data_IF_649186708619
#
_entry.id   IF_649186708619
#
_cell.length_a   1.000
_cell.length_b   1.000
_cell.length_c   1.000
_cell.angle_alpha   90.00
_cell.angle_beta   90.00
_cell.angle_gamma   90.00
#
_symmetry.space_group_name_H-M   'P 1'
#
loop_
_entity.id
_entity.type
_entity.pdbx_description
1 polymer ?
#
# COMPACT_ATOMS: atom_id res chain seq x y z
N UNK A 1 23.56 3.72 15.82
CA UNK A 1 23.96 4.40 17.07
C UNK A 1 22.68 3.14 18.06
N UNK A 2 23.73 2.24 18.88
CA UNK A 2 22.77 1.30 20.11
C UNK A 2 22.72 1.67 21.39
N UNK A 3 24.14 2.80 21.39
CA UNK A 3 24.31 2.70 23.06
C UNK A 3 24.77 4.57 23.26
N UNK A 4 24.22 5.22 24.01
CA UNK A 4 24.61 6.45 24.22
C UNK A 4 24.58 6.64 26.61
N UNK A 5 25.86 7.26 26.37
CA UNK A 5 26.37 6.91 27.93
C UNK A 5 25.78 5.25 28.75
N UNK A 6 26.49 4.60 28.01
CA UNK A 6 26.26 2.99 28.33
C UNK A 6 24.49 2.10 28.17
N UNK A 7 23.96 3.36 28.26
CA UNK A 7 22.32 3.18 28.20
C UNK A 7 21.62 3.13 26.42
N UNK A 8 21.03 1.06 26.07
CA UNK A 8 21.11 1.24 25.07
C UNK A 8 19.45 1.85 25.03
N UNK A 9 19.34 2.73 23.92
CA UNK A 9 17.97 3.03 22.92
C UNK A 9 16.64 2.09 23.09
N UNK A 10 15.48 2.28 23.40
CA UNK A 10 14.50 1.29 23.23
C UNK A 10 14.28 1.68 21.54
N UNK A 11 13.42 -0.02 21.63
CA UNK A 11 12.85 0.11 19.98
C UNK A 11 11.86 1.23 19.24
N UNK A 12 11.24 1.82 20.54
CA UNK A 12 10.43 2.88 20.40
C UNK A 12 11.31 3.86 20.08
N UNK A 13 12.24 4.39 20.68
CA UNK A 13 13.06 5.57 20.27
C UNK A 13 13.83 5.11 19.52
N UNK A 14 14.29 3.96 18.95
CA UNK A 14 14.42 4.21 17.56
C UNK A 14 14.14 4.31 16.15
N UNK A 15 13.14 3.77 16.58
CA UNK A 15 11.74 4.14 16.10
C UNK A 15 10.93 5.39 15.16
N UNK A 16 11.39 6.48 16.80
CA UNK A 16 11.02 7.59 16.11
C UNK A 16 12.08 8.35 15.88
N UNK A 17 13.67 8.31 16.11
CA UNK A 17 14.70 9.08 15.84
C UNK A 17 14.59 8.66 14.02
N UNK A 18 14.33 7.20 13.80
CA UNK A 18 14.31 7.29 12.38
C UNK A 18 12.81 7.94 11.50
N UNK A 19 11.71 8.38 12.17
CA UNK A 19 10.93 9.03 11.67
C UNK A 19 11.85 11.14 11.52
N UNK A 20 11.83 11.32 13.11
CA UNK A 20 13.06 12.70 12.75
C UNK A 20 13.69 12.59 11.54
N UNK A 21 14.74 11.92 11.40
CA UNK A 21 15.69 11.26 10.36
C UNK A 21 15.20 11.74 9.22
N UNK A 22 14.19 10.87 8.78
CA UNK A 22 13.49 10.93 7.48
C UNK A 22 13.30 12.24 7.15
N UNK A 23 12.10 13.03 8.03
CA UNK A 23 11.75 14.53 7.80
C UNK A 23 12.83 15.82 8.39
N UNK A 24 13.70 15.60 8.87
CA UNK A 24 15.22 16.34 8.55
C UNK A 24 15.79 16.17 7.51
N UNK A 25 15.82 15.28 7.35
CA UNK A 25 16.54 14.84 5.63
C UNK A 25 15.57 15.72 4.42
N UNK A 26 14.51 15.99 4.53
CA UNK A 26 13.17 16.32 3.75
C UNK A 26 13.45 17.97 3.82
N UNK A 27 13.64 18.72 5.49
CA UNK A 27 13.80 19.61 5.19
C UNK A 27 15.40 20.62 4.47
N UNK A 28 16.96 19.37 4.35
CA UNK A 28 17.54 19.51 3.97
C UNK A 28 17.20 20.01 2.47
N UNK A 29 16.34 19.22 1.88
CA UNK A 29 15.80 19.10 0.81
C UNK A 29 15.29 20.35 -0.11
N UNK A 30 14.74 20.83 1.38
CA UNK A 30 13.57 21.80 1.24
C UNK A 30 14.34 22.89 2.14
N UNK A 31 15.38 23.41 1.36
CA UNK A 31 16.02 24.48 1.70
C UNK A 31 15.86 25.88 1.24
N UNK A 32 16.18 26.66 1.82
CA UNK A 32 16.23 28.06 1.74
C UNK A 32 16.28 28.71 0.05
N UNK A 33 16.98 27.80 -1.04
CA UNK A 33 17.23 28.46 -2.62
C UNK A 33 15.79 27.27 -3.08
N UNK A 34 15.27 26.47 -2.78
CA UNK A 34 14.16 25.70 -2.70
C UNK A 34 13.30 26.42 -2.43
N UNK A 35 13.04 27.02 -1.71
CA UNK A 35 11.86 27.68 -1.03
C UNK A 35 11.73 29.01 -1.79
N UNK A 36 12.93 29.58 -2.12
CA UNK A 36 12.53 30.81 -2.57
C UNK A 36 12.23 30.27 -4.33
N UNK A 37 12.65 29.35 -5.09
CA UNK A 37 12.11 29.55 -6.38
C UNK A 37 10.61 28.71 -6.09
N UNK A 38 10.01 28.00 -5.25
CA UNK A 38 8.81 27.77 -4.76
C UNK A 38 7.80 29.10 -4.41
N UNK A 39 8.86 29.95 -4.07
CA UNK A 39 7.72 31.18 -3.65
C UNK A 39 7.64 31.76 -5.44
N UNK A 40 8.66 32.38 -5.34
CA UNK A 40 9.11 33.48 -6.31
C UNK A 40 9.01 32.57 -8.16
N UNK A 41 9.48 31.16 -8.20
CA UNK A 41 9.73 30.75 -9.41
C UNK A 41 11.08 30.91 -10.24
N UNK A 42 10.82 30.01 -11.07
CA UNK A 42 12.43 30.37 -12.05
C UNK A 42 12.25 30.73 -13.20
N UNK A 43 12.97 31.28 -13.84
CA UNK A 43 13.89 31.33 -14.91
C UNK A 43 13.79 30.38 -16.35
N UNK A 44 13.26 29.58 -16.63
CA UNK A 44 13.77 28.52 -17.79
C UNK A 44 12.77 28.41 -19.03
N UNK A 45 14.49 28.72 -19.68
CA UNK A 45 14.23 28.05 -21.74
C UNK A 45 13.70 26.87 -21.75
N UNK A 46 12.60 26.77 -22.05
CA UNK A 46 12.27 25.11 -22.73
C UNK A 46 12.76 24.64 -23.60
N UNK A 47 12.72 23.76 -23.84
CA UNK A 47 12.78 22.09 -25.01
C UNK A 47 12.41 23.18 -26.44
N UNK A 48 11.37 24.41 -26.26
CA UNK A 48 10.61 24.59 -27.53
C UNK A 48 11.20 25.90 -27.91
N UNK A 49 11.96 26.57 -27.05
CA UNK A 49 12.86 27.72 -27.04
C UNK A 49 12.48 28.72 -26.65
N UNK A 50 11.05 28.72 -25.77
CA UNK A 50 10.23 29.81 -25.29
C UNK A 50 10.69 30.11 -23.69
N UNK A 51 11.30 31.34 -23.41
CA UNK A 51 11.43 31.36 -21.86
C UNK A 51 9.98 31.58 -21.39
N UNK A 52 9.99 30.24 -20.16
CA UNK A 52 8.68 30.54 -18.98
C UNK A 52 9.48 30.92 -17.44
N UNK A 53 8.30 31.36 -16.74
CA UNK A 53 8.33 31.46 -15.23
C UNK A 53 8.13 30.14 -14.68
N UNK A 54 8.62 29.27 -14.06
CA UNK A 54 7.95 27.93 -13.51
C UNK A 54 8.19 28.09 -11.98
N UNK A 55 6.97 27.53 -11.63
CA UNK A 55 6.87 27.75 -10.36
C UNK A 55 6.97 26.22 -9.53
N UNK A 56 8.14 25.55 -9.02
CA UNK A 56 8.12 23.94 -8.42
C UNK A 56 7.14 23.83 -7.34
N UNK A 57 6.34 22.61 -7.82
CA UNK A 57 4.95 22.53 -6.62
C UNK A 57 4.69 20.60 -6.45
N UNK A 58 4.70 20.47 -5.37
CA UNK A 58 4.33 19.03 -4.81
C UNK A 58 2.82 18.68 -5.68
N UNK A 59 2.81 17.84 -6.96
CA UNK A 59 1.63 17.08 -6.62
C UNK A 59 1.38 16.32 -6.18
N UNK A 60 2.16 15.21 -6.51
CA UNK A 60 1.70 13.63 -6.12
C UNK A 60 3.07 13.06 -5.52
N UNK A 61 3.04 12.24 -4.50
CA UNK A 61 4.25 11.14 -3.95
C UNK A 61 3.58 10.20 -3.91
N UNK A 62 4.52 8.81 -4.95
CA UNK A 62 3.72 7.86 -5.57
C UNK A 62 5.05 6.70 -4.21
N UNK A 63 4.57 6.13 -3.56
CA UNK A 63 5.14 5.56 -2.74
C UNK A 63 4.81 4.03 -2.23
N UNK A 64 5.70 2.93 -1.70
CA UNK A 64 4.73 1.98 -1.06
C UNK A 64 4.60 2.52 0.46
N UNK A 65 3.57 1.53 0.85
CA UNK A 65 2.73 1.52 2.44
C UNK A 65 4.04 2.58 3.61
N UNK A 66 4.97 1.89 3.57
CA UNK A 66 6.00 2.34 4.59
C UNK A 66 6.54 3.81 4.69
N UNK A 67 6.53 3.98 3.69
CA UNK A 67 7.03 4.71 3.24
C UNK A 67 6.23 6.26 3.27
N UNK A 68 5.34 5.90 2.75
CA UNK A 68 3.78 7.10 2.64
C UNK A 68 3.30 7.27 4.01
N UNK A 69 3.83 6.00 5.53
CA UNK A 69 3.20 6.34 6.53
C UNK A 69 4.12 7.20 7.34
N UNK A 70 5.88 7.24 6.78
CA UNK A 70 6.87 8.02 7.48
C UNK A 70 6.38 9.53 6.81
N UNK A 71 6.40 9.91 5.68
CA UNK A 71 6.01 10.96 5.44
C UNK A 71 4.51 11.40 5.85
N UNK A 72 3.48 10.78 5.83
CA UNK A 72 2.34 11.28 6.56
C UNK A 72 2.85 11.67 8.02
N UNK A 73 3.74 10.65 8.61
CA UNK A 73 3.80 11.21 10.06
C UNK A 73 2.27 10.20 11.08
N UNK A 74 2.15 8.51 10.40
CA UNK A 74 1.23 7.85 10.66
C UNK A 74 1.97 7.21 11.68
N UNK A 75 1.59 6.27 12.50
CA UNK A 75 1.59 4.77 12.83
C UNK A 75 1.49 3.73 11.60
N UNK A 76 2.56 3.13 11.54
CA UNK A 76 2.04 1.67 11.12
C UNK A 76 1.24 0.74 11.19
N UNK A 77 0.65 0.26 10.26
CA UNK A 77 -0.78 -0.24 10.79
C UNK A 77 -1.99 -0.14 11.87
N UNK A 78 -1.39 1.08 12.40
CA UNK A 78 -2.73 1.20 13.43
C UNK A 78 -4.04 1.22 13.32
N UNK A 79 -4.65 2.28 14.14
CA UNK A 79 -5.92 2.01 14.35
C UNK A 79 -6.71 2.76 12.59
N UNK A 80 -6.19 3.39 12.54
CA UNK A 80 -6.20 4.68 11.40
C UNK A 80 -5.23 4.19 10.05
N UNK A 81 -5.46 3.43 9.51
CA UNK A 81 -4.28 2.91 8.37
C UNK A 81 -4.01 3.86 7.24
N UNK A 82 -4.76 4.84 6.91
CA UNK A 82 -5.05 5.84 5.85
C UNK A 82 -3.71 6.67 5.67
N UNK A 83 -3.36 7.27 4.96
CA UNK A 83 -2.34 8.53 4.79
C UNK A 83 -3.27 9.77 4.33
N UNK A 84 -4.07 8.99 3.85
CA UNK A 84 -4.77 10.44 3.11
C UNK A 84 -6.86 10.44 4.18
N UNK A 85 -7.07 9.30 4.86
CA UNK A 85 -8.50 9.51 5.33
C UNK A 85 -8.32 8.74 7.24
N UNK A 86 -9.29 9.33 7.57
CA UNK A 86 -9.17 8.70 9.09
C UNK A 86 -9.91 7.34 9.40
N UNK A 87 -10.11 6.32 8.14
CA UNK A 87 -10.46 5.08 7.87
C UNK A 87 -10.06 3.96 8.94
N UNK A 88 -10.58 3.72 10.06
CA UNK A 88 -10.11 2.84 11.43
C UNK A 88 -9.93 0.93 10.40
N UNK A 89 -9.01 0.22 10.94
CA UNK A 89 -8.59 -0.70 10.20
C UNK A 89 -9.69 -2.04 9.97
N UNK A 90 -10.47 -1.66 11.04
CA UNK A 90 -11.86 -2.53 11.89
C UNK A 90 -12.58 -2.38 10.34
N UNK A 91 -12.69 -1.20 9.89
CA UNK A 91 -13.58 -1.30 8.66
C UNK A 91 -13.61 -1.23 7.13
N UNK A 92 -12.27 -1.67 6.87
CA UNK A 92 -11.18 -1.60 5.34
C UNK A 92 -12.27 -2.72 4.54
N UNK A 93 -12.54 -3.39 4.95
CA UNK A 93 -13.47 -4.90 4.68
C UNK A 93 -14.66 -4.35 4.00
N UNK A 94 -15.11 -3.63 4.28
CA UNK A 94 -16.34 -2.57 3.67
C UNK A 94 -15.55 -1.95 2.31
N UNK A 95 -14.60 -2.16 2.27
CA UNK A 95 -14.85 -1.41 0.78
C UNK A 95 -15.88 -1.45 -0.67
N UNK A 96 -15.79 -0.36 -0.97
CA UNK A 96 -17.10 -0.10 -2.10
C UNK A 96 -18.39 -0.10 -1.39
N UNK A 97 -18.78 0.16 0.15
CA UNK A 97 -20.22 0.21 0.63
C UNK A 97 -20.66 1.63 0.42
N UNK A 98 -21.61 2.64 0.62
CA UNK A 98 -22.32 3.61 1.02
C UNK A 98 -21.71 4.03 2.38
N UNK A 99 -21.50 3.37 3.23
CA UNK A 99 -20.94 3.79 4.57
C UNK A 99 -19.35 3.59 4.34
N UNK A 100 -18.61 3.05 3.81
CA UNK A 100 -17.00 2.68 3.50
C UNK A 100 -16.81 4.54 2.71
N UNK A 101 -17.64 4.90 1.52
CA UNK A 101 -17.50 5.98 0.87
C UNK A 101 -17.47 7.16 1.88
N UNK A 102 -18.71 7.32 2.41
CA UNK A 102 -18.66 7.84 3.80
C UNK A 102 -17.45 8.31 4.89
N UNK A 103 -17.14 7.15 5.29
CA UNK A 103 -15.80 7.55 5.82
C UNK A 103 -14.73 7.67 5.08
N UNK A 104 -14.42 7.26 3.71
CA UNK A 104 -13.43 7.88 2.97
C UNK A 104 -13.16 9.30 3.10
N UNK A 105 -14.54 10.04 2.94
CA UNK A 105 -14.81 11.52 2.85
C UNK A 105 -14.11 11.93 4.28
N UNK A 106 -14.16 11.30 5.28
CA UNK A 106 -13.38 11.67 6.31
C UNK A 106 -11.70 12.13 5.65
N UNK A 107 -11.28 12.90 5.40
CA UNK A 107 -10.29 13.19 4.77
C UNK A 107 -8.94 13.56 6.37
N UNK A 108 -8.25 13.28 6.24
CA UNK A 108 -6.87 14.22 6.82
C UNK A 108 -6.73 14.99 6.57
N UNK A 109 -6.82 16.32 7.74
CA UNK A 109 -6.56 17.60 7.53
C UNK A 109 -5.38 18.14 8.73
N UNK A 110 -4.48 18.49 8.05
CA UNK A 110 -3.26 19.71 8.90
C UNK A 110 -3.94 20.52 9.16
N UNK A 111 -4.52 20.70 10.66
CA UNK A 111 -5.22 21.54 11.19
C UNK A 111 -4.40 21.92 12.41
N UNK A 112 -4.92 23.71 13.07
CA UNK A 112 -4.27 23.43 14.41
C UNK A 112 -4.82 22.40 15.23
N UNK A 113 -5.44 22.37 15.29
CA UNK A 113 -5.88 21.09 16.44
C UNK A 113 -4.70 19.67 16.81
N UNK A 114 -4.38 19.28 15.54
CA UNK A 114 -3.52 18.49 14.91
C UNK A 114 -1.98 18.47 15.51
N UNK A 115 -1.71 20.18 15.11
CA UNK A 115 -0.16 20.75 15.21
C UNK A 115 -0.29 20.93 16.82
N UNK A 116 -1.14 20.97 17.85
CA UNK A 116 -0.85 21.48 19.14
C UNK A 116 -0.99 20.00 19.79
N UNK A 117 -1.79 19.00 19.25
CA UNK A 117 -1.52 17.79 19.54
C UNK A 117 -0.24 16.77 19.83
N UNK A 118 0.56 17.20 18.56
CA UNK A 118 1.94 16.76 18.18
C UNK A 118 3.07 17.78 19.28
N UNK A 119 2.49 18.70 18.97
CA UNK A 119 3.76 19.46 19.96
C UNK A 119 3.44 19.18 21.32
N UNK A 120 2.35 19.20 21.76
CA UNK A 120 2.12 18.45 23.63
C UNK A 120 2.83 17.31 23.40
N UNK A 121 2.43 16.65 22.38
CA UNK A 121 3.25 15.07 22.69
C UNK A 121 5.05 15.26 22.73
N UNK A 122 5.36 16.13 22.56
CA UNK A 122 6.57 16.24 21.99
C UNK A 122 7.08 16.97 22.99
N UNK A 123 6.62 18.03 23.83
CA UNK A 123 6.88 18.50 25.44
C UNK A 123 6.85 17.37 26.84
N UNK A 124 5.98 16.20 26.52
CA UNK A 124 5.91 15.41 27.11
C UNK A 124 7.52 14.67 26.91
N UNK A 125 7.36 14.70 25.68
CA UNK A 125 9.17 13.67 25.42
C UNK A 125 10.16 14.46 26.10
N UNK A 126 10.30 16.18 25.16
CA UNK A 126 11.56 16.11 25.48
C UNK A 126 11.38 17.33 26.90
N UNK A 127 10.50 17.64 27.11
CA UNK A 127 10.95 18.68 28.42
C UNK A 127 10.75 17.92 29.85
N UNK A 128 9.31 16.72 29.83
CA UNK A 128 9.39 15.44 31.14
C UNK A 128 9.72 14.21 31.19
N UNK A 129 10.60 14.08 29.75
CA UNK A 129 11.43 13.06 29.89
C UNK A 129 10.26 11.75 29.72
N UNK A 130 8.87 11.54 29.45
CA UNK A 130 8.10 10.94 28.46
C UNK A 130 8.63 9.86 28.33
N UNK A 131 8.28 8.34 28.00
CA UNK A 131 8.71 7.42 26.61
C UNK A 131 7.42 7.91 25.81
N UNK A 132 8.05 7.05 24.69
CA UNK A 132 7.43 7.48 23.10
C UNK A 132 6.36 7.00 22.75
N UNK A 133 5.96 5.59 24.01
CA UNK A 133 4.78 4.85 24.01
C UNK A 133 4.22 5.14 25.31
N UNK A 134 4.41 6.24 25.94
CA UNK A 134 3.72 6.48 27.29
C UNK A 134 2.30 6.71 26.81
N UNK A 135 1.47 5.81 28.46
CA UNK A 135 0.56 6.73 28.21
C UNK A 135 -0.02 8.40 28.14
N UNK A 136 0.75 9.13 29.00
CA UNK A 136 0.34 10.81 28.02
C UNK A 136 0.82 10.77 26.44
N UNK A 137 1.96 10.14 25.78
CA UNK A 137 1.72 10.91 24.49
C UNK A 137 0.95 9.29 23.37
N UNK A 138 0.15 8.30 24.20
CA UNK A 138 -0.83 7.56 23.40
C UNK A 138 -2.46 7.93 23.62
N UNK A 139 -2.48 8.48 24.69
CA UNK A 139 -3.85 9.40 24.76
C UNK A 139 -3.94 10.16 24.11
N UNK A 140 -2.88 11.04 23.17
CA UNK A 140 -3.04 12.30 22.24
C UNK A 140 -3.10 11.54 21.09
N UNK A 141 -2.64 10.79 20.76
CA UNK A 141 -2.22 10.55 19.45
C UNK A 141 -2.74 9.37 18.69
N UNK A 142 -3.05 8.11 19.10
CA UNK A 142 -3.43 6.63 19.29
C UNK A 142 -4.89 6.87 18.26
N UNK A 143 -5.78 7.84 19.05
CA UNK A 143 -7.07 7.67 18.09
C UNK A 143 -6.96 8.13 16.40
N UNK A 144 -5.92 9.02 16.23
CA UNK A 144 -5.69 9.64 15.02
C UNK A 144 -4.69 8.85 14.33
N UNK A 145 -4.07 7.52 15.22
CA UNK A 145 -2.77 7.19 14.68
C UNK A 145 -1.83 7.91 14.14
N UNK A 146 -1.37 9.04 14.43
CA UNK A 146 -0.27 9.85 14.32
C UNK A 146 0.59 10.24 15.50
N UNK A 147 1.84 10.30 15.01
CA UNK A 147 3.60 10.10 15.93
C UNK A 147 3.74 11.92 16.57
N UNK A 148 4.46 11.66 17.22
CA UNK A 148 5.02 12.62 17.93
C UNK A 148 6.18 13.57 16.97
N UNK A 149 6.08 13.53 15.85
CA UNK A 149 7.25 13.95 14.89
C UNK A 149 6.55 15.03 13.90
N UNK A 150 7.22 16.27 13.82
CA UNK A 150 7.26 17.21 13.59
C UNK A 150 7.14 17.31 11.71
N UNK A 151 6.42 17.21 10.76
CA UNK A 151 6.14 17.27 9.50
C UNK A 151 6.99 18.06 8.57
N UNK A 152 8.09 17.53 7.93
CA UNK A 152 9.01 19.15 7.01
C UNK A 152 7.99 19.83 6.01
N UNK A 153 7.31 19.23 5.47
CA UNK A 153 6.22 19.69 4.32
C UNK A 153 5.48 20.56 4.84
N UNK A 154 4.77 20.68 6.04
CA UNK A 154 4.14 21.10 7.03
C UNK A 154 4.74 22.23 7.39
N UNK A 155 6.25 22.09 8.05
CA UNK A 155 6.84 23.16 8.54
C UNK A 155 7.69 24.34 7.31
N UNK A 156 7.96 23.94 6.31
CA UNK A 156 7.99 24.79 5.25
C UNK A 156 6.92 25.15 4.33
N UNK A 157 5.83 24.74 3.75
CA UNK A 157 4.75 24.65 2.80
C UNK A 157 3.83 24.90 3.58
N UNK A 158 3.30 25.11 4.61
CA UNK A 158 1.79 25.57 5.68
C UNK A 158 1.26 26.85 4.84
N UNK A 159 2.53 27.66 5.23
CA UNK A 159 2.21 28.95 5.05
C UNK A 159 1.45 29.39 3.69
N UNK A 160 1.61 28.40 2.61
CA UNK A 160 1.14 28.52 1.13
C UNK A 160 -0.41 27.67 1.27
N UNK A 161 -0.51 27.46 2.11
CA UNK A 161 -1.48 26.04 2.47
C UNK A 161 -1.72 25.19 2.02
N UNK A 162 -1.14 24.84 1.78
CA UNK A 162 -0.58 23.67 1.77
C UNK A 162 -0.98 21.89 2.45
N UNK A 163 -2.12 21.50 1.96
CA UNK A 163 -1.97 20.23 3.10
C UNK A 163 -0.98 18.61 2.21
N UNK A 164 -0.33 18.30 3.44
CA UNK A 164 0.89 17.03 2.81
C UNK A 164 -0.17 16.08 3.01
N UNK A 165 -0.92 15.62 3.37
CA UNK A 165 -1.80 14.47 3.27
C UNK A 165 -2.15 14.63 1.94
N UNK A 166 -2.60 15.38 0.89
CA UNK A 166 -3.16 15.39 0.03
C UNK A 166 -2.34 14.89 -1.53
N UNK A 167 -0.91 14.93 -1.07
CA UNK A 167 -0.08 14.69 -2.33
C UNK A 167 -0.19 13.07 -2.24
N UNK A 168 -0.47 12.21 -1.42
CA UNK A 168 -0.09 10.75 -0.83
C UNK A 168 -1.12 10.16 -2.32
N UNK A 169 -0.95 9.99 -3.43
CA UNK A 169 -0.98 8.86 -4.79
C UNK A 169 -1.46 7.43 -4.31
N UNK A 170 -2.19 6.82 -5.05
CA UNK A 170 -2.39 5.38 -5.14
C UNK A 170 -1.28 5.16 -6.14
N UNK A 171 -1.10 3.33 -5.77
CA UNK A 171 0.47 3.00 -6.36
C UNK A 171 0.21 1.59 -6.99
N UNK A 172 -0.34 1.56 -8.18
CA UNK A 172 -0.96 0.15 -8.92
C UNK A 172 0.18 -1.21 -8.29
N UNK A 173 1.41 -1.11 -8.42
CA UNK A 173 2.02 -1.99 -8.13
C UNK A 173 2.20 -2.29 -6.44
N UNK A 174 2.01 -1.82 -5.62
CA UNK A 174 2.18 -2.21 -4.66
C UNK A 174 1.21 -2.22 -4.14
N UNK A 175 -0.13 -1.57 -3.92
CA UNK A 175 -1.32 -1.94 -3.65
C UNK A 175 -1.85 -2.68 -4.32
N UNK A 176 -2.14 -3.08 -5.94
CA UNK A 176 -3.02 -4.39 -6.40
C UNK A 176 -1.79 -5.25 -6.61
N UNK A 177 -1.05 -4.99 -7.19
CA UNK A 177 -0.32 -6.31 -8.31
C UNK A 177 0.27 -7.03 -7.06
N UNK A 178 1.44 -6.53 -6.30
CA UNK A 178 2.15 -6.82 -5.51
C UNK A 178 1.57 -7.01 -4.08
N UNK A 179 -0.30 -6.41 -4.18
CA UNK A 179 -0.56 -6.21 -2.95
C UNK A 179 -2.12 -6.96 -2.99
N UNK A 180 -2.91 -6.51 -3.05
CA UNK A 180 -4.37 -7.46 -3.50
C UNK A 180 -4.49 -9.15 -4.40
N UNK A 181 -3.92 -8.27 -5.29
CA UNK A 181 -3.79 -9.39 -6.00
C UNK A 181 -2.67 -10.89 -5.98
N UNK A 182 -1.34 -10.15 -5.27
CA UNK A 182 -0.63 -11.06 -4.75
C UNK A 182 -1.40 -12.05 -3.47
N UNK A 183 -2.04 -11.23 -3.10
CA UNK A 183 -2.30 -11.74 -1.57
C UNK A 183 -3.47 -12.99 -2.02
N UNK A 184 -4.65 -12.42 -2.80
CA UNK A 184 -5.70 -13.27 -3.21
C UNK A 184 -5.03 -14.70 -4.20
N UNK A 185 -4.44 -14.47 -5.02
CA UNK A 185 -3.67 -15.45 -5.30
C UNK A 185 -2.53 -16.37 -4.72
N UNK A 186 -2.29 -15.85 -3.79
CA UNK A 186 -1.50 -16.59 -2.19
C UNK A 186 -2.63 -17.17 -1.76
N UNK A 187 -3.79 -16.75 -1.33
CA UNK A 187 -4.90 -17.62 -0.74
C UNK A 187 -5.52 -18.96 -1.50
N UNK A 188 -5.74 -18.65 -2.53
CA UNK A 188 -6.10 -19.35 -4.18
C UNK A 188 -5.46 -20.74 -4.04
N UNK A 189 -4.07 -20.64 -3.86
CA UNK A 189 -2.93 -21.43 -3.64
C UNK A 189 -3.24 -22.61 -2.60
N UNK A 190 -3.38 -21.61 -1.15
CA UNK A 190 -3.84 -22.56 0.19
C UNK A 190 -5.22 -23.34 -0.34
N UNK A 191 -5.83 -22.88 -0.82
CA UNK A 191 -7.46 -22.99 -1.24
C UNK A 191 -7.27 -24.52 -2.14
N UNK A 192 -6.56 -24.52 -3.32
CA UNK A 192 -6.31 -25.80 -4.17
C UNK A 192 -5.64 -26.61 -3.65
N UNK A 193 -4.72 -26.73 -2.37
CA UNK A 193 -4.05 -27.38 -1.66
C UNK A 193 -4.62 -28.14 -0.29
N UNK A 194 -5.83 -27.33 0.03
CA UNK A 194 -6.96 -28.36 1.00
C UNK A 194 -7.92 -28.85 0.68
N UNK A 195 -8.32 -28.82 -1.34
CA UNK A 195 -9.48 -29.48 -1.62
C UNK A 195 -8.54 -30.53 -1.96
N UNK A 196 -7.29 -30.84 -2.15
CA UNK A 196 -6.59 -32.00 -2.66
C UNK A 196 -6.36 -32.14 -3.97
N UNK A 197 -6.14 -32.88 -4.46
CA UNK A 197 -6.16 -33.82 -5.85
C UNK A 197 -4.84 -33.11 -6.76
N UNK A 198 -5.10 -32.62 -8.24
CA UNK A 198 -4.12 -32.21 -8.96
C UNK A 198 -4.65 -30.37 -9.19
N UNK A 199 -5.45 -30.19 -8.42
CA UNK A 199 -5.26 -28.91 -8.43
C UNK A 199 -4.33 -28.25 -8.81
N UNK A 200 -3.19 -27.90 -7.87
CA UNK A 200 -2.00 -27.08 -7.51
C UNK A 200 -1.03 -27.71 -9.68
N UNK A 201 -1.32 -28.95 -9.70
CA UNK A 201 -0.44 -29.10 -10.84
C UNK A 201 -1.06 -29.01 -12.08
N UNK A 202 -2.78 -29.47 -12.32
CA UNK A 202 -3.54 -28.62 -13.36
C UNK A 202 -2.77 -27.23 -13.77
N UNK A 203 -3.20 -26.72 -12.54
CA UNK A 203 -2.46 -24.65 -12.48
C UNK A 203 -1.21 -24.27 -13.16
N UNK A 204 -0.15 -25.29 -12.85
CA UNK A 204 1.59 -24.76 -13.64
C UNK A 204 0.88 -25.06 -14.54
N UNK A 205 -0.03 -26.62 -14.86
CA UNK A 205 0.63 -26.97 -16.63
C UNK A 205 -0.24 -26.36 -17.27
N UNK A 206 -1.28 -25.62 -16.91
CA UNK A 206 -2.05 -24.33 -17.56
C UNK A 206 -1.10 -23.47 -17.88
N UNK A 207 -1.17 -22.53 -16.71
CA UNK A 207 0.27 -21.70 -17.33
C UNK A 207 1.19 -21.42 -18.06
N UNK A 208 1.94 -23.00 -17.59
CA UNK A 208 2.98 -23.40 -18.60
C UNK A 208 2.39 -23.44 -20.32
N UNK A 209 1.64 -23.69 -20.37
CA UNK A 209 0.57 -24.04 -21.86
C UNK A 209 -0.06 -22.51 -22.17
N UNK A 210 0.08 -21.45 -21.56
CA UNK A 210 -0.22 -19.90 -22.19
C UNK A 210 1.03 -19.89 -22.68
N UNK A 211 0.68 -19.56 -23.93
CA UNK A 211 1.37 -19.05 -25.06
C UNK A 211 1.72 -17.31 -24.97
N UNK A 212 3.29 -17.25 -25.02
CA UNK A 212 3.60 -15.65 -25.02
C UNK A 212 2.93 -14.73 -25.94
N UNK A 213 2.53 -13.61 -25.71
CA UNK A 213 1.72 -12.40 -25.93
C UNK A 213 2.72 -11.05 -26.27
N UNK A 214 3.28 -10.16 -27.88
CA UNK A 214 3.91 -9.50 -27.73
C UNK A 214 5.26 -9.87 -27.28
N UNK A 215 5.58 -8.53 -27.61
CA UNK A 215 7.50 -8.27 -27.40
C UNK A 215 7.95 -8.69 -25.61
N UNK A 216 6.40 -8.33 -25.05
CA UNK A 216 6.91 -7.80 -23.72
C UNK A 216 5.58 -8.03 -22.76
N UNK A 217 4.21 -8.24 -23.08
CA UNK A 217 2.83 -8.56 -22.92
C UNK A 217 2.49 -9.51 -21.99
N UNK A 218 2.70 -10.34 -22.81
CA UNK A 218 2.85 -12.06 -21.38
C UNK A 218 3.62 -13.05 -21.61
N UNK A 219 4.75 -12.99 -20.85
CA UNK A 219 6.13 -13.69 -21.08
C UNK A 219 5.71 -15.29 -20.45
N UNK A 220 6.84 -16.05 -20.83
CA UNK A 220 6.61 -17.58 -20.47
C UNK A 220 6.53 -17.69 -18.91
N UNK A 221 5.59 -18.09 -18.93
CA UNK A 221 5.38 -18.57 -17.75
C UNK A 221 6.26 -19.69 -16.81
N UNK A 222 6.64 -19.64 -15.92
CA UNK A 222 7.45 -20.57 -14.82
C UNK A 222 6.68 -22.33 -15.11
N UNK A 223 7.24 -23.08 -15.24
CA UNK A 223 7.04 -24.38 -14.85
C UNK A 223 6.02 -24.64 -13.49
N UNK A 224 6.59 -24.28 -12.43
CA UNK A 224 5.65 -24.21 -11.28
C UNK A 224 5.65 -22.13 -10.82
N UNK A 225 4.20 -22.29 -11.49
CA UNK A 225 3.77 -20.82 -10.95
C UNK A 225 3.30 -20.66 -9.67
N UNK A 226 2.75 -21.48 -9.04
CA UNK A 226 2.16 -21.88 -7.72
C UNK A 226 3.07 -21.27 -6.38
N UNK A 227 4.42 -21.66 -6.78
CA UNK A 227 5.32 -21.65 -5.98
C UNK A 227 6.22 -19.91 -5.69
N UNK A 228 5.63 -19.30 -6.54
CA UNK A 228 5.51 -18.37 -6.90
C UNK A 228 7.05 -17.51 -6.27
N UNK A 229 8.22 -18.33 -6.83
CA UNK A 229 9.57 -18.12 -6.84
C UNK A 229 10.33 -17.29 -7.34
N UNK A 230 10.92 -16.12 -7.15
CA UNK A 230 11.46 -14.93 -7.49
C UNK A 230 10.35 -14.40 -8.92
N UNK A 231 9.08 -14.30 -8.40
CA UNK A 231 8.47 -13.27 -9.12
C UNK A 231 8.25 -11.74 -9.39
N UNK A 232 8.65 -10.92 -9.70
CA UNK A 232 8.68 -9.62 -9.95
C UNK A 232 7.18 -9.29 -10.22
N UNK A 233 6.53 -7.55 -10.07
CA UNK A 233 5.59 -7.07 -10.18
C UNK A 233 4.67 -7.41 -11.10
N UNK A 234 5.49 -7.43 -12.39
CA UNK A 234 5.23 -7.60 -13.92
C UNK A 234 4.98 -9.09 -14.03
N UNK A 235 5.64 -10.25 -13.19
CA UNK A 235 5.24 -11.71 -13.30
C UNK A 235 3.42 -11.56 -12.77
N UNK A 236 3.17 -11.12 -11.68
CA UNK A 236 1.87 -10.67 -10.87
C UNK A 236 0.72 -10.12 -12.10
N UNK A 237 0.87 -9.20 -12.63
CA UNK A 237 0.40 -8.73 -13.81
C UNK A 237 -0.29 -9.51 -14.58
N UNK A 238 0.74 -10.57 -15.28
CA UNK A 238 0.56 -11.25 -16.20
C UNK A 238 0.07 -12.89 -15.63
N UNK A 239 0.08 -13.39 -14.22
CA UNK A 239 -0.17 -14.55 -13.69
C UNK A 239 -1.64 -13.73 -13.66
N UNK A 240 -2.76 -12.62 -13.64
CA UNK A 240 -3.55 -12.05 -13.23
C UNK A 240 -4.35 -11.95 -14.78
N UNK A 241 -3.86 -11.85 -15.77
CA UNK A 241 -4.18 -11.38 -17.26
C UNK A 241 -4.42 -12.72 -17.62
N UNK A 242 -4.02 -13.88 -17.31
CA UNK A 242 -4.14 -14.65 -17.68
C UNK A 242 -5.29 -16.07 -16.37
N UNK A 243 -5.47 -15.54 -15.80
CA UNK A 243 -5.89 -15.95 -14.60
C UNK A 243 -7.28 -17.44 -14.79
N UNK A 244 -8.42 -16.09 -15.73
CA UNK A 244 -9.87 -16.82 -15.96
C UNK A 244 -9.43 -18.19 -16.68
N UNK A 245 -9.08 -18.65 -17.64
CA UNK A 245 -8.90 -20.17 -18.59
C UNK A 245 -8.06 -21.20 -17.68
N UNK A 246 -7.17 -20.21 -16.89
CA UNK A 246 -6.07 -21.53 -16.16
C UNK A 246 -7.02 -21.53 -14.48
N UNK A 247 -7.83 -21.04 -14.19
CA UNK A 247 -8.58 -21.66 -12.87
C UNK A 247 -9.88 -22.10 -13.32
N UNK A 248 -10.31 -22.04 -14.17
CA UNK A 248 -11.65 -22.81 -14.66
C UNK A 248 -11.49 -24.11 -14.49
N UNK A 249 -12.91 -24.73 -13.90
CA UNK A 249 -13.22 -26.23 -13.53
C UNK A 249 -11.96 -26.34 -12.59
N UNK A 250 -11.01 -25.72 -11.65
CA UNK A 250 -10.22 -26.06 -10.79
C UNK A 250 -10.67 -26.29 -9.55
N UNK A 251 -12.06 -25.55 -8.85
CA UNK A 251 -13.09 -26.17 -7.98
C UNK A 251 -14.42 -26.85 -8.43
N UNK A 252 -15.20 -27.65 -7.37
CA UNK A 252 -16.36 -28.23 -7.70
C UNK A 252 -17.18 -26.66 -8.17
N UNK A 253 -18.17 -26.86 -9.16
CA UNK A 253 -19.17 -25.85 -9.99
C UNK A 253 -19.38 -24.50 -8.58
N UNK A 254 -19.98 -25.05 -8.00
CA UNK A 254 -20.69 -23.89 -7.09
C UNK A 254 -19.52 -22.86 -6.46
N UNK A 255 -18.24 -23.48 -5.99
CA UNK A 255 -16.76 -22.83 -5.48
C UNK A 255 -16.10 -22.26 -6.98
N UNK A 256 -15.92 -22.99 -7.81
CA UNK A 256 -15.61 -22.13 -9.28
C UNK A 256 -16.26 -21.05 -9.31
N UNK A 257 -17.53 -20.94 -9.96
CA UNK A 257 -18.37 -20.34 -10.63
C UNK A 257 -18.09 -18.36 -9.00
N UNK A 258 -17.47 -18.45 -7.86
CA UNK A 258 -17.26 -17.45 -6.95
C UNK A 258 -15.90 -16.87 -7.27
N UNK A 259 -15.32 -18.21 -7.55
CA UNK A 259 -13.66 -17.92 -7.76
C UNK A 259 -13.49 -17.10 -9.31
N UNK A 260 -14.07 -17.87 -10.68
CA UNK A 260 -14.40 -16.96 -11.70
C UNK A 260 -14.80 -15.53 -11.66
N UNK A 261 -15.94 -15.29 -11.05
CA UNK A 261 -16.74 -14.12 -10.92
C UNK A 261 -15.71 -13.50 -10.19
N UNK A 262 -14.79 -13.37 -8.99
CA UNK A 262 -14.20 -12.69 -8.53
C UNK A 262 -12.64 -12.30 -9.27
N UNK A 263 -12.23 -13.37 -10.18
CA UNK A 263 -11.50 -13.05 -10.84
C UNK A 263 -11.75 -12.35 -12.19
N UNK A 264 -12.21 -12.48 -12.53
CA UNK A 264 -13.06 -11.75 -13.41
C UNK A 264 -13.07 -10.27 -13.25
N UNK A 265 -14.25 -9.66 -11.88
CA UNK A 265 -13.60 -8.51 -11.43
C UNK A 265 -12.67 -8.10 -10.87
N UNK A 266 -11.83 -8.37 -10.64
CA UNK A 266 -10.28 -8.51 -10.59
C UNK A 266 -9.58 -7.94 -11.82
N UNK A 267 -9.77 -8.96 -13.09
CA UNK A 267 -8.99 -8.65 -14.10
C UNK A 267 -9.68 -7.10 -14.65
N UNK A 268 -10.96 -6.98 -14.75
CA UNK A 268 -11.86 -5.74 -15.22
C UNK A 268 -11.60 -4.58 -14.13
N UNK A 269 -10.96 -4.98 -13.05
CA UNK A 269 -10.99 -3.87 -12.16
C UNK A 269 -9.18 -2.78 -12.11
N UNK A 270 -8.90 -4.19 -12.90
CA UNK A 270 -7.00 -3.71 -13.34
C UNK A 270 -6.80 -3.30 -14.31
N UNK A 271 -7.18 -3.39 -15.04
CA UNK A 271 -7.20 -2.91 -17.06
C UNK A 271 -8.04 -1.33 -16.81
N UNK A 272 -9.45 -1.24 -16.30
CA UNK A 272 -9.85 0.18 -15.52
C UNK A 272 -9.00 1.19 -15.50
N UNK A 273 -8.35 0.58 -13.87
CA UNK A 273 -7.14 1.73 -13.23
C UNK A 273 -5.79 1.89 -14.38
N UNK A 274 -5.60 0.84 -15.19
CA UNK A 274 -4.04 1.09 -15.77
C UNK A 274 -4.15 1.59 -17.18
N UNK A 275 -6.11 1.98 -17.83
CA UNK A 275 -6.12 3.05 -18.77
C UNK A 275 -5.11 4.13 -18.63
N UNK A 276 -4.82 4.71 -20.06
CA UNK A 276 -3.85 5.99 -20.32
C UNK A 276 -4.73 7.22 -20.36
N UNK A 277 -5.59 6.31 -20.54
CA UNK A 277 -6.65 7.83 -20.79
C UNK A 277 -8.15 7.31 -20.50
N UNK A 278 -8.83 8.36 -19.38
CA UNK A 278 -9.96 7.70 -19.14
C UNK A 278 -11.30 9.35 -19.16
N UNK A 279 -12.21 9.00 -19.24
CA UNK A 279 -13.64 9.38 -19.89
C UNK A 279 -14.06 9.02 -18.51
N UNK A 280 -15.23 9.91 -18.80
CA UNK A 280 -16.55 10.18 -17.33
C UNK A 280 -16.82 8.55 -17.32
N UNK A 281 -17.13 7.70 -18.51
CA UNK A 281 -17.65 6.37 -18.33
C UNK A 281 -17.09 5.41 -17.65
N UNK A 282 -15.39 5.89 -18.22
CA UNK A 282 -14.35 4.62 -17.55
C UNK A 282 -14.22 5.05 -16.12
N UNK A 283 -14.50 5.85 -15.40
CA UNK A 283 -14.03 6.24 -14.03
C UNK A 283 -15.27 6.09 -13.40
N UNK A 284 -16.59 5.91 -14.23
CA UNK A 284 -17.80 5.18 -13.29
C UNK A 284 -17.08 3.60 -13.48
N UNK A 285 -16.91 3.19 -14.72
CA UNK A 285 -16.90 1.71 -14.99
C UNK A 285 -15.39 1.49 -14.05
N UNK A 286 -15.08 2.15 -13.41
CA UNK A 286 -13.83 2.07 -12.10
C UNK A 286 -14.60 1.87 -10.73
N UNK A 287 -15.06 2.76 -10.85
CA UNK A 287 -16.19 3.11 -9.25
C UNK A 287 -16.87 1.76 -8.99
N UNK A 288 -17.81 1.31 -10.42
CA UNK A 288 -18.89 0.51 -9.51
C UNK A 288 -17.81 -0.69 -9.52
N UNK A 289 -17.42 -1.22 -10.28
CA UNK A 289 -16.06 -2.28 -10.49
C UNK A 289 -15.63 -2.52 -9.23
N UNK A 290 -15.27 -0.89 -8.83
CA UNK A 290 -14.60 -1.43 -7.05
C UNK A 290 -16.03 -1.55 -6.16
N UNK A 291 -16.86 -1.09 -6.22
CA UNK A 291 -17.83 -1.68 -5.44
C UNK A 291 -18.55 -3.09 -5.46
N UNK A 292 -18.08 -3.99 -7.24
CA UNK A 292 -18.62 -4.95 -7.11
C UNK A 292 -17.65 -6.13 -6.51
N UNK A 293 -16.43 -5.55 -6.69
CA UNK A 293 -14.84 -6.17 -6.37
C UNK A 293 -15.35 -6.50 -4.66
N UNK A 294 -15.13 -5.05 -4.05
CA UNK A 294 -15.42 -5.26 -2.45
C UNK A 294 -16.55 -6.65 -2.66
N UNK A 295 -17.69 -5.93 -2.79
CA UNK A 295 -18.61 -7.49 -2.39
C UNK A 295 -18.71 -8.97 -2.83
N UNK A 296 -17.55 -9.07 -4.05
CA UNK A 296 -17.28 -10.23 -4.32
C UNK A 296 -16.07 -10.97 -3.20
N UNK A 297 -15.33 -9.77 -3.06
CA UNK A 297 -13.78 -10.62 -2.05
C UNK A 297 -14.69 -10.46 -0.64
N UNK A 298 -15.69 -10.07 -0.08
CA UNK A 298 -16.23 -10.13 1.23
C UNK A 298 -16.90 -11.70 1.14
N UNK A 299 -18.07 -12.23 -0.36
CA UNK A 299 -18.58 -12.78 -0.33
C UNK A 299 -17.77 -14.35 -0.54
N UNK A 300 -16.53 -13.96 -0.99
CA UNK A 300 -15.25 -15.20 -1.30
C UNK A 300 -14.95 -15.83 0.24
N UNK A 301 -14.47 -14.83 0.82
CA UNK A 301 -14.09 -14.69 2.62
C UNK A 301 -15.55 -15.35 3.42
N UNK A 302 -16.87 -15.18 3.31
CA UNK A 302 -17.81 -15.63 3.72
C UNK A 302 -18.05 -17.06 3.23
N UNK A 303 -18.43 -16.81 2.23
CA UNK A 303 -18.94 -18.33 1.40
C UNK A 303 -17.80 -19.37 1.04
N UNK A 304 -17.02 -19.41 0.82
CA UNK A 304 -15.95 -19.82 -0.12
C UNK A 304 -14.77 -20.60 0.87
N UNK A 305 -14.25 -19.65 1.69
CA UNK A 305 -12.85 -19.44 2.97
C UNK A 305 -13.44 -20.58 3.99
N UNK A 306 -14.84 -20.73 4.15
CA UNK A 306 -15.09 -21.53 5.51
C UNK A 306 -14.96 -23.05 5.28
N UNK A 307 -15.06 -23.67 3.95
CA UNK A 307 -15.01 -24.75 3.05
C UNK A 307 -13.92 -25.53 2.83
N UNK A 308 -12.82 -24.91 2.98
CA UNK A 308 -11.44 -25.61 2.96
C UNK A 308 -10.80 -24.41 4.24
N UNK A 309 -10.35 -25.84 4.95
CA UNK A 309 -9.04 -25.73 6.31
C UNK A 309 -7.68 -25.39 5.59
N UNK A 310 -7.50 -23.97 4.99
CA UNK A 310 -6.34 -23.48 4.35
C UNK A 310 -5.18 -23.68 5.34
N UNK A 311 -4.11 -23.63 5.04
CA UNK A 311 -2.69 -23.93 6.09
C UNK A 311 -1.69 -22.35 5.13
N UNK A 312 -0.50 -22.61 5.91
CA UNK A 312 0.43 -21.83 5.02
C UNK A 312 0.67 -22.72 3.82
N UNK A 313 1.22 -22.56 2.81
CA UNK A 313 1.80 -23.39 1.98
C UNK A 313 3.42 -23.37 2.75
N UNK A 314 3.86 -24.56 1.62
CA UNK A 314 4.80 -25.55 2.20
C UNK A 314 5.86 -24.45 2.63
N UNK A 315 6.17 -23.73 1.66
CA UNK A 315 7.50 -22.31 1.37
C UNK A 315 6.84 -21.67 2.33
N UNK A 316 5.98 -21.47 2.98
CA UNK A 316 5.79 -20.32 3.90
C UNK A 316 6.25 -21.07 5.60
N UNK A 317 6.09 -21.96 5.41
CA UNK A 317 6.26 -23.27 6.63
C UNK A 317 7.43 -22.55 7.16
N UNK A 318 8.51 -23.34 5.75
CA UNK A 318 9.60 -23.30 5.66
C UNK A 318 10.28 -22.26 5.72
N UNK A 319 9.96 -20.99 5.60
CA UNK A 319 10.25 -19.75 5.97
C UNK A 319 10.05 -19.40 7.55
N UNK A 320 8.77 -19.67 8.12
CA UNK A 320 8.91 -19.86 8.97
C UNK A 320 9.92 -20.20 10.02
N UNK A 321 10.08 -21.65 9.63
CA UNK A 321 10.86 -22.61 10.73
C UNK A 321 12.28 -21.94 10.59
N UNK A 322 12.80 -21.34 9.42
CA UNK A 322 13.97 -20.98 9.29
C UNK A 322 13.96 -19.60 10.16
N UNK A 323 12.71 -18.60 10.11
CA UNK A 323 13.28 -17.60 11.17
C UNK A 323 12.77 -17.81 12.25
N UNK A 324 12.27 -18.78 12.73
CA UNK A 324 12.28 -19.02 14.44
C UNK A 324 13.52 -19.90 14.11
N UNK A 325 14.22 -20.51 13.69
CA UNK A 325 15.38 -21.31 13.89
C UNK A 325 16.32 -19.95 14.25
N UNK A 326 16.67 -19.23 13.20
CA UNK A 326 17.28 -18.09 13.36
C UNK A 326 17.10 -16.81 14.69
N UNK A 327 15.62 -16.81 15.34
CA UNK A 327 15.41 -16.38 16.69
C UNK A 327 15.69 -17.22 17.58
N UNK A 328 15.63 -18.61 17.51
CA UNK A 328 16.40 -19.36 18.42
C UNK A 328 17.94 -19.29 18.98
N UNK A 329 18.53 -18.76 17.88
CA UNK A 329 20.26 -18.99 17.46
C UNK A 329 20.67 -17.00 18.71
N UNK A 330 19.29 -16.34 17.84
CA UNK A 330 19.55 -15.19 19.31
C UNK A 330 19.03 -14.95 20.58
N UNK A 331 19.19 -16.20 21.72
CA UNK A 331 18.04 -16.15 22.77
C UNK A 331 18.97 -17.16 23.31
N UNK A 332 19.09 -16.57 24.53
CA UNK A 332 19.65 -18.10 25.63
C UNK A 332 18.16 -18.73 25.83
N UNK A 333 18.72 -20.55 25.94
CA UNK A 333 17.93 -21.67 25.59
C UNK A 333 16.31 -20.80 27.19
N UNK A 334 15.37 -21.04 26.89
CA UNK A 334 14.21 -21.02 27.47
C UNK A 334 13.36 -22.23 26.90
N UNK A 335 12.52 -23.06 28.31
CA UNK A 335 12.16 -24.11 28.10
C UNK A 335 10.57 -24.13 27.06
N UNK A 336 10.80 -25.94 26.10
CA UNK A 336 9.57 -25.96 25.13
C UNK A 336 8.29 -26.00 25.36
N UNK A 337 8.53 -24.43 25.13
CA UNK A 337 6.89 -24.17 24.50
C UNK A 337 6.25 -24.33 23.48
N UNK A 338 5.07 -24.97 24.15
CA UNK A 338 3.95 -26.06 22.84
C UNK A 338 4.21 -25.72 21.43
N UNK A 339 4.77 -26.92 20.86
CA UNK A 339 4.41 -26.81 19.37
C UNK A 339 2.90 -26.02 18.62
N UNK A 340 3.10 -24.85 18.07
CA UNK A 340 1.93 -24.15 18.03
C UNK A 340 0.70 -24.94 17.13
N UNK A 341 -0.34 -25.17 17.76
CA UNK A 341 -1.38 -26.12 16.77
C UNK A 341 -1.85 -25.38 15.46
N UNK A 342 -2.16 -26.15 14.59
CA UNK A 342 -2.13 -25.95 12.91
C UNK A 342 -3.27 -24.63 12.77
N UNK A 343 -2.41 -23.20 12.44
CA UNK A 343 -3.38 -22.44 12.73
C UNK A 343 -4.01 -22.10 11.02
N UNK A 344 -5.35 -22.67 10.74
CA UNK A 344 -5.82 -21.89 9.90
C UNK A 344 -5.68 -20.60 9.10
N UNK A 345 -5.32 -20.18 7.94
CA UNK A 345 -4.82 -18.69 7.28
C UNK A 345 -5.92 -18.50 6.20
N UNK A 346 -6.64 -17.37 7.00
CA UNK A 346 -7.61 -17.14 6.01
C UNK A 346 -7.18 -15.75 4.86
N UNK A 347 -7.93 -15.26 4.22
CA UNK A 347 -7.89 -14.15 3.32
C UNK A 347 -7.69 -12.44 4.31
N UNK A 348 -6.65 -11.89 4.42
CA UNK A 348 -7.11 -10.41 4.80
C UNK A 348 -7.41 -9.83 4.49
N UNK A 349 -9.03 -9.07 4.39
CA UNK A 349 -9.19 -8.14 3.95
C UNK A 349 -9.23 -6.76 4.70
N UNK A 350 -8.48 -7.21 5.83
CA UNK A 350 -7.94 -5.41 6.79
C UNK A 350 -6.55 -4.88 6.47
N UNK A 351 -6.45 -4.51 5.25
CA UNK A 351 -5.33 -4.30 5.03
C UNK A 351 -5.59 -2.39 3.94
N UNK A 352 -4.27 -1.92 4.45
CA UNK A 352 -4.06 -0.54 3.69
C UNK A 352 -4.73 -0.73 2.20
N UNK A 353 -3.94 -1.68 1.47
CA UNK A 353 -3.76 -1.87 0.50
C UNK A 353 -4.93 -2.38 -0.08
N UNK A 354 -6.30 -2.95 -0.09
CA UNK A 354 -7.43 -3.11 -0.25
C UNK A 354 -8.29 -1.72 -0.15
N UNK A 355 -8.03 -0.90 1.10
CA UNK A 355 -8.70 0.42 1.18
C UNK A 355 -8.23 1.35 0.21
N UNK A 356 -7.17 1.32 -0.31
CA UNK A 356 -6.65 2.13 -1.39
C UNK A 356 -6.98 1.98 -2.86
N UNK A 357 -7.55 0.45 -3.38
CA UNK A 357 -8.76 0.61 -4.44
C UNK A 357 -9.75 1.71 -4.05
N UNK A 358 -10.37 2.20 -3.69
CA UNK A 358 -11.27 2.94 -3.04
C UNK A 358 -10.85 4.70 -3.72
N UNK A 359 -9.40 4.77 -4.08
CA UNK A 359 -8.83 6.17 -3.93
C UNK A 359 -8.56 6.47 -5.26
N UNK A 360 -8.12 5.29 -5.82
CA UNK A 360 -8.19 5.41 -8.01
C UNK A 360 -8.95 6.35 -8.51
N UNK A 361 -10.42 6.48 -8.45
CA UNK A 361 -11.30 7.11 -8.99
C UNK A 361 -10.65 8.65 -8.69
N UNK A 362 -10.57 8.80 -7.77
CA UNK A 362 -10.45 10.47 -6.95
C UNK A 362 -9.00 10.73 -7.47
N UNK A 363 -7.90 9.97 -7.41
CA UNK A 363 -6.45 10.07 -7.51
C UNK A 363 -6.55 10.38 -8.95
N UNK A 364 -7.60 9.59 -9.83
CA UNK A 364 -7.23 9.65 -11.77
C UNK A 364 -7.68 10.84 -12.24
N UNK A 365 -8.64 11.15 -11.43
CA UNK A 365 -9.60 12.53 -11.59
C UNK A 365 -8.64 14.03 -11.24
N UNK A 366 -7.87 13.50 -10.01
CA UNK A 366 -7.24 15.02 -9.88
C UNK A 366 -5.57 15.07 -10.37
N UNK A 367 -5.50 13.85 -10.87
CA UNK A 367 -3.86 13.79 -10.77
C UNK A 367 -3.32 13.15 -12.81
N UNK A 368 -4.55 12.95 -13.23
CA UNK A 368 -4.20 11.99 -14.45
C UNK A 368 -4.04 10.28 -14.68
N UNK A 369 -4.38 9.68 -15.43
CA UNK A 369 -3.85 8.61 -15.12
C UNK A 369 -2.26 7.43 -14.05
N UNK A 370 -2.81 6.58 -14.00
CA UNK A 370 -1.79 6.17 -13.32
C UNK A 370 -0.82 5.78 -13.74
N UNK A 371 -0.21 5.97 -14.47
CA UNK A 371 1.24 5.86 -15.31
C UNK A 371 1.92 7.62 -15.25
N UNK A 372 0.82 8.84 -14.76
CA UNK A 372 1.35 9.72 -14.77
C UNK A 372 2.35 9.83 -13.59
N UNK A 373 1.83 8.93 -12.22
CA UNK A 373 2.46 9.20 -11.17
C UNK A 373 3.26 7.76 -10.60
N UNK A 374 3.00 7.07 -11.74
CA UNK A 374 3.48 5.35 -10.84
C UNK A 374 5.29 5.39 -10.72
N UNK A 375 5.51 4.28 -10.32
CA UNK A 375 6.75 3.93 -9.92
C UNK A 375 6.93 2.74 -11.01
N UNK A 376 6.51 2.25 -11.74
CA UNK A 376 6.59 1.12 -12.62
C UNK A 376 7.71 1.77 -13.51
N UNK A 377 7.78 2.84 -14.06
CA UNK A 377 8.58 3.48 -15.37
C UNK A 377 10.19 3.38 -14.73
N UNK A 378 10.50 3.89 -13.71
CA UNK A 378 11.52 4.51 -12.95
C UNK A 378 11.89 3.70 -11.78
N UNK A 379 13.96 3.98 -11.96
CA UNK A 379 14.24 2.62 -10.76
C UNK A 379 14.68 4.62 -9.90
N UNK A 380 14.27 4.80 -9.50
CA UNK A 380 14.00 6.69 -8.69
C UNK A 380 12.31 6.55 -8.37
N UNK A 381 12.34 6.83 -7.08
CA UNK A 381 11.44 7.53 -6.25
C UNK A 381 10.49 9.04 -7.16
N UNK A 382 9.70 8.64 -8.32
CA UNK A 382 9.18 9.62 -9.44
C UNK A 382 8.69 10.72 -8.08
N UNK A 383 9.09 12.07 -7.64
CA UNK A 383 8.12 12.84 -7.06
C UNK A 383 8.03 13.94 -8.53
N UNK A 384 6.93 13.47 -8.97
CA UNK A 384 6.69 14.41 -10.39
C UNK A 384 5.98 15.61 -9.70
N UNK A 385 7.16 16.53 -9.86
CA UNK A 385 7.32 17.93 -9.80
C UNK A 385 7.13 18.75 -11.44
N UNK A 386 5.59 18.72 -11.53
CA UNK A 386 4.64 19.20 -13.07
C UNK A 386 5.12 20.99 -12.51
N UNK A 387 6.12 21.31 -13.33
CA UNK A 387 6.13 22.46 -13.40
C UNK A 387 4.82 23.78 -14.48
N UNK A 388 4.10 24.31 -13.23
CA UNK A 388 3.16 25.04 -14.47
C UNK A 388 3.59 26.19 -14.36
N UNK A 389 3.67 26.52 -15.55
CA UNK A 389 4.06 28.26 -16.51
C UNK A 389 2.51 28.62 -16.57
N UNK A 390 2.52 30.25 -15.93
CA UNK A 390 1.59 31.06 -15.90
C UNK A 390 1.98 31.25 -17.28
N UNK A 391 0.52 31.51 -18.06
CA UNK A 391 0.67 32.33 -19.89
C UNK A 391 0.08 33.75 -19.01
N UNK A 392 0.87 34.33 -19.23
CA UNK A 392 0.58 35.98 -19.44
C UNK A 392 -0.05 36.18 -20.72
#
# INVERSE_FOLDING_TARGET
>A
MKVYNGLTASAATITHLKRELMHAIWLILLDEEFMEAYKHGIIIKCADGVIRHVFPRFFTYSADYPEKVLLATIRYLAKCVCPRCYIQKRWVSRLGTYVDNQRQSHIRKDNQQRQDKVENSRKWIFKHGAGIKSKHVEDILQETSAVPTQNAFLTRLSQFGFNFFNMFVSNLLHEFELGVWKAFFTHMMRILLAAGGEGIQRLNWRYHKVATFGRNTIRRFHRNASDMTNLAARDFKDLLQCSLPVFEGLLPPAHDKILQDTLFTLCEWHTLAKLRMHTSSTLTGLEVTTRRLGKELRAFVTKLCPLYSTKELPKETAACARRAASNAKKRKPMAPGSLNGKVTKMLNLFTYKLHALGDYVKTIWMFGPTESYSTQRVGHSLNTLLCYTDRD
#
